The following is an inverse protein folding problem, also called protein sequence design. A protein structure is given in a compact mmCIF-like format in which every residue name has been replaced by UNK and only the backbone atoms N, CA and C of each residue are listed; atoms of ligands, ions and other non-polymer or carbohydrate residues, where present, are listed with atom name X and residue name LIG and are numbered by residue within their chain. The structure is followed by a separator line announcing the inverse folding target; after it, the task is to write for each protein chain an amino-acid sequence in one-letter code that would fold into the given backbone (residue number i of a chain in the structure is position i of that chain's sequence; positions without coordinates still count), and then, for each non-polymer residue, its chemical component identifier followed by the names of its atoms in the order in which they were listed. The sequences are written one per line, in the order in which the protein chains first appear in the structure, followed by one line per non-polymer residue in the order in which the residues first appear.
data_IF_350548876832
#
_entry.id   IF_350548876832
#
_cell.length_a   1.000
_cell.length_b   1.000
_cell.length_c   1.000
_cell.angle_alpha   90.00
_cell.angle_beta   90.00
_cell.angle_gamma   90.00
#
_symmetry.space_group_name_H-M   'P 1'
#
loop_
_entity.id
_entity.type
_entity.pdbx_description
1 polymer ?
#
# COMPACT_ATOMS: atom_id res chain seq x y z
N UNK A 1 65.81 -7.39 5.89
CA UNK A 1 64.82 -6.71 5.72
C UNK A 1 64.01 -6.45 4.50
N UNK A 2 62.82 -6.79 4.48
CA UNK A 2 61.93 -6.03 3.63
C UNK A 2 60.62 -7.18 3.95
N UNK A 3 59.97 -6.32 4.73
CA UNK A 3 58.28 -7.06 4.55
C UNK A 3 57.72 -6.43 3.78
N UNK A 4 56.77 -7.40 3.18
CA UNK A 4 55.94 -7.28 2.13
C UNK A 4 54.53 -7.10 2.81
N UNK A 5 53.69 -5.77 2.99
CA UNK A 5 53.00 -5.77 3.59
C UNK A 5 51.79 -6.22 2.41
N UNK A 6 50.87 -7.08 2.73
CA UNK A 6 49.71 -7.85 2.03
C UNK A 6 48.95 -7.14 2.73
N UNK A 7 48.18 -5.71 1.67
CA UNK A 7 47.05 -5.03 2.25
C UNK A 7 45.64 -5.93 1.62
N UNK A 8 44.74 -6.28 2.87
CA UNK A 8 43.72 -6.91 3.20
C UNK A 8 42.52 -5.99 2.32
N UNK A 9 42.07 -6.25 0.96
CA UNK A 9 41.89 -5.18 0.87
C UNK A 9 39.73 -6.04 0.80
N UNK A 10 39.41 -5.71 2.35
CA UNK A 10 38.10 -6.05 2.36
C UNK A 10 36.73 -5.44 1.28
N UNK A 11 36.44 -6.05 0.46
CA UNK A 11 35.43 -5.15 -0.31
C UNK A 11 34.33 -5.61 1.62
N UNK A 12 33.86 -4.44 1.83
CA UNK A 12 32.59 -4.06 2.20
C UNK A 12 31.77 -3.99 0.96
N UNK A 13 30.85 -5.22 0.78
CA UNK A 13 29.74 -5.60 0.45
C UNK A 13 28.68 -4.13 0.93
N UNK A 14 28.23 -3.43 0.68
CA UNK A 14 27.35 -2.31 1.26
C UNK A 14 26.40 -3.11 0.33
N UNK A 15 25.74 -3.85 0.54
CA UNK A 15 24.14 -3.61 0.94
C UNK A 15 23.67 -2.57 0.78
N UNK A 16 23.76 -1.85 -0.13
CA UNK A 16 22.45 -0.82 -0.18
C UNK A 16 21.16 -1.60 -0.27
N UNK A 17 21.08 -1.69 0.18
CA UNK A 17 19.43 -2.12 0.88
C UNK A 17 18.30 -0.91 0.05
N UNK A 18 18.12 -1.49 -0.89
CA UNK A 18 16.94 -0.31 -1.82
C UNK A 18 15.29 -0.27 -0.93
N UNK A 19 16.13 0.15 0.50
CA UNK A 19 14.55 0.86 0.87
C UNK A 19 13.69 1.61 0.62
N UNK A 20 13.25 1.13 -0.92
CA UNK A 20 12.21 1.88 -1.83
C UNK A 20 10.60 1.79 -0.82
N UNK A 21 10.21 2.22 0.00
CA UNK A 21 9.12 2.32 0.63
C UNK A 21 8.34 3.93 -0.53
N UNK A 22 8.31 3.10 -1.02
CA UNK A 22 8.11 3.84 -2.43
C UNK A 22 6.58 3.37 -2.94
N UNK A 23 5.18 4.09 -3.24
CA UNK A 23 4.00 4.58 -3.64
C UNK A 23 4.18 3.81 -5.02
N UNK A 24 3.76 2.52 -5.75
CA UNK A 24 3.56 1.66 -6.73
C UNK A 24 2.11 2.09 -7.32
N UNK A 25 2.63 2.20 -8.74
CA UNK A 25 0.90 2.39 -9.26
C UNK A 25 0.78 1.21 -10.09
N UNK A 26 -0.71 1.13 -9.59
CA UNK A 26 -1.48 -0.11 -10.32
C UNK A 26 -2.11 -0.01 -11.79
N UNK A 27 -2.12 -0.44 -12.62
CA UNK A 27 -3.53 0.17 -13.71
C UNK A 27 -4.27 -0.43 -13.38
N UNK A 28 -5.64 0.65 -14.34
CA UNK A 28 -6.65 0.06 -14.22
C UNK A 28 -7.63 -1.97 -14.19
N UNK A 29 -6.76 -2.56 -15.26
CA UNK A 29 -6.23 -3.41 -15.53
C UNK A 29 -5.75 -4.73 -14.67
N UNK A 30 -4.77 -4.47 -13.99
CA UNK A 30 -4.79 -4.74 -12.75
C UNK A 30 -5.17 -4.70 -11.67
N UNK A 31 -5.97 -3.70 -11.03
CA UNK A 31 -7.02 -3.19 -10.31
C UNK A 31 -8.36 -4.48 -10.29
N UNK A 32 -8.78 -4.71 -11.33
CA UNK A 32 -10.01 -5.28 -12.05
C UNK A 32 -9.42 -6.88 -11.74
N UNK A 33 -8.53 -6.97 -12.20
CA UNK A 33 -8.14 -8.70 -11.71
C UNK A 33 -8.03 -9.04 -10.33
N UNK A 34 -7.16 -8.02 -9.44
CA UNK A 34 -6.99 -8.12 -8.58
C UNK A 34 -8.27 -8.28 -7.21
N UNK A 35 -9.54 -7.36 -7.85
CA UNK A 35 -11.04 -7.59 -7.12
C UNK A 35 -11.88 -8.46 -7.52
N UNK A 36 -11.74 -8.88 -8.44
CA UNK A 36 -12.21 -10.14 -9.13
C UNK A 36 -12.12 -11.05 -8.32
N UNK A 37 -10.26 -11.39 -8.02
CA UNK A 37 -10.31 -12.73 -7.53
C UNK A 37 -10.08 -13.27 -5.80
N UNK A 38 -10.49 -11.84 -5.47
CA UNK A 38 -10.70 -11.46 -3.89
C UNK A 38 -11.98 -11.22 -3.83
N UNK A 39 -13.16 -11.36 -4.25
CA UNK A 39 -14.84 -10.30 -4.37
C UNK A 39 -15.31 -11.13 -5.34
N UNK A 40 -16.66 -11.32 -5.09
CA UNK A 40 -17.66 -11.09 -6.12
C UNK A 40 -18.09 -10.58 -6.62
N UNK A 41 -18.10 -9.45 -7.31
CA UNK A 41 -18.80 -8.59 -8.20
C UNK A 41 -19.40 -7.03 -7.33
N UNK A 42 -18.65 -6.56 -6.37
CA UNK A 42 -19.20 -5.66 -5.40
C UNK A 42 -18.69 -4.45 -6.56
N UNK A 43 -19.98 -3.27 -6.61
CA UNK A 43 -20.01 -1.33 -6.36
C UNK A 43 -18.95 -1.15 -5.87
N UNK A 44 -17.50 -0.93 -6.24
CA UNK A 44 -16.44 -0.22 -5.09
C UNK A 44 -16.72 1.19 -5.59
N UNK A 45 -16.83 1.81 -4.39
CA UNK A 45 -16.64 3.60 -4.21
C UNK A 45 -15.46 3.69 -4.11
N UNK A 46 -14.63 4.65 -4.63
CA UNK A 46 -13.46 5.29 -4.50
C UNK A 46 -13.87 6.50 -3.42
N UNK A 47 -13.05 7.22 -2.48
CA UNK A 47 -11.71 6.35 -1.87
C UNK A 47 -11.98 4.95 -1.29
N UNK A 48 -11.18 3.92 -1.31
CA UNK A 48 -11.26 3.15 -1.07
C UNK A 48 -9.78 2.45 -0.32
N UNK A 49 -9.66 2.13 0.69
CA UNK A 49 -8.37 1.60 1.80
C UNK A 49 -8.86 -0.02 1.38
N UNK A 50 -7.47 -1.07 1.31
CA UNK A 50 -7.85 -2.18 1.66
C UNK A 50 -6.29 -2.73 2.18
N UNK A 51 -6.49 -3.32 3.25
CA UNK A 51 -5.29 -3.89 4.32
C UNK A 51 -4.77 -5.47 4.28
N UNK A 52 -4.30 -6.14 3.94
CA UNK A 52 -3.97 -7.25 3.45
C UNK A 52 -2.83 -7.84 4.68
N UNK A 53 -2.65 -8.71 5.37
CA UNK A 53 -1.34 -9.59 6.16
C UNK A 53 -1.02 -10.71 5.54
N UNK A 54 0.01 -10.41 5.33
CA UNK A 54 0.88 -11.47 4.22
C UNK A 54 1.22 -12.54 5.21
N UNK A 55 1.36 -12.62 6.14
CA UNK A 55 1.50 -13.52 7.19
C UNK A 55 0.46 -14.44 7.17
N UNK A 56 -0.57 -13.74 8.15
CA UNK A 56 -2.07 -14.50 8.42
C UNK A 56 -2.50 -14.84 6.89
N UNK A 57 -2.52 -14.22 5.58
CA UNK A 57 -2.42 -14.19 4.58
C UNK A 57 -4.67 -14.09 4.30
N UNK A 58 -4.52 -13.08 5.19
CA UNK A 58 -6.06 -12.21 5.29
C UNK A 58 -6.03 -11.14 4.80
N UNK A 59 -7.32 -10.49 4.41
CA UNK A 59 -7.46 -8.94 4.32
C UNK A 59 -7.68 -8.90 5.97
N UNK A 60 -7.48 -7.70 6.47
CA UNK A 60 -8.03 -6.90 7.70
C UNK A 60 -9.48 -6.79 7.87
N UNK A 61 -9.65 -6.99 9.15
CA UNK A 61 -11.40 -6.01 8.90
C UNK A 61 -11.10 -4.72 9.03
N UNK A 62 -12.53 -4.05 8.38
CA UNK A 62 -12.22 -2.26 8.54
C UNK A 62 -12.00 -2.22 9.90
N UNK A 63 -12.41 -2.67 11.11
CA UNK A 63 -12.04 -2.46 12.09
C UNK A 63 -10.47 -2.34 12.82
N UNK A 64 -9.63 -3.26 11.95
CA UNK A 64 -8.28 -3.52 12.22
C UNK A 64 -7.87 -2.72 11.16
N UNK A 65 -8.03 -2.25 10.21
CA UNK A 65 -7.81 -1.99 8.83
C UNK A 65 -7.43 -0.18 9.55
N UNK A 66 -8.57 0.29 10.13
CA UNK A 66 -8.76 1.77 10.61
C UNK A 66 -7.84 1.32 11.73
N UNK A 67 -7.56 0.77 12.41
CA UNK A 67 -6.69 0.79 13.74
C UNK A 67 -5.50 0.88 13.19
N UNK A 68 -4.52 0.10 12.51
CA UNK A 68 -3.88 -0.02 12.25
C UNK A 68 -3.83 0.93 11.35
N UNK A 69 -4.38 1.95 10.49
CA UNK A 69 -3.98 2.94 10.02
C UNK A 69 -3.93 4.19 10.50
N UNK A 70 -4.66 4.64 11.76
CA UNK A 70 -4.57 5.56 12.93
C UNK A 70 -3.26 5.35 13.65
N UNK A 71 -2.50 4.17 13.59
CA UNK A 71 -1.57 4.24 14.31
C UNK A 71 0.08 4.48 13.28
N UNK A 72 0.11 4.83 12.31
CA UNK A 72 0.81 5.06 11.63
C UNK A 72 1.20 6.34 11.20
N UNK A 73 0.35 7.63 11.90
CA UNK A 73 1.16 9.28 11.57
C UNK A 73 0.24 9.66 12.72
N UNK A 74 0.59 10.88 13.62
CA UNK A 74 0.12 11.82 14.67
C UNK A 74 -0.40 12.79 13.86
N UNK A 75 -0.94 12.83 12.59
CA UNK A 75 -1.57 14.02 11.91
C UNK A 75 -3.04 13.85 11.80
N UNK A 76 -3.77 14.70 12.72
CA UNK A 76 -4.88 14.73 13.35
C UNK A 76 -6.26 14.28 12.15
N UNK A 77 -5.86 14.28 10.58
CA UNK A 77 -6.66 14.16 9.74
C UNK A 77 -6.86 12.54 9.42
N UNK A 78 -5.34 11.64 9.61
CA UNK A 78 -5.86 10.55 9.50
C UNK A 78 -6.90 9.64 10.28
N UNK A 79 -7.02 9.61 11.26
CA UNK A 79 -8.45 9.08 11.91
C UNK A 79 -9.64 9.34 10.70
N UNK A 80 -9.80 10.27 10.95
CA UNK A 80 -11.01 10.59 10.10
C UNK A 80 -10.84 10.23 8.75
N UNK A 81 -10.00 10.00 8.03
CA UNK A 81 -10.15 8.99 6.63
C UNK A 81 -9.54 7.75 6.93
N UNK A 82 -8.83 7.46 8.06
CA UNK A 82 -8.72 5.95 7.92
C UNK A 82 -9.92 5.23 8.35
N UNK A 83 -11.35 5.83 9.03
CA UNK A 83 -12.68 5.74 9.22
C UNK A 83 -13.67 5.45 8.20
N UNK A 84 -12.96 6.78 7.09
CA UNK A 84 -14.22 7.34 6.03
C UNK A 84 -13.80 6.22 4.50
N UNK A 85 -12.54 6.01 4.47
CA UNK A 85 -12.09 4.92 3.41
C UNK A 85 -11.58 3.88 3.10
N UNK A 86 -11.57 3.25 4.76
CA UNK A 86 -11.15 1.62 4.62
C UNK A 86 -12.14 0.86 4.48
N UNK A 87 -12.38 0.05 3.69
CA UNK A 87 -13.36 -0.83 3.42
C UNK A 87 -13.84 -1.99 4.43
N UNK A 88 -14.80 -2.85 4.55
CA UNK A 88 -15.18 -3.86 4.65
C UNK A 88 -14.98 -5.09 4.40
N UNK A 89 -13.52 -5.47 4.10
CA UNK A 89 -13.04 -6.94 3.93
C UNK A 89 -13.05 -8.26 4.25
N UNK A 90 -13.89 -8.43 5.74
CA UNK A 90 -14.00 -9.56 6.21
C UNK A 90 -14.48 -11.05 5.32
N UNK A 91 -15.52 -10.55 4.04
CA UNK A 91 -15.85 -11.30 3.35
C UNK A 91 -14.76 -11.83 2.28
N UNK A 92 -13.62 -11.17 1.91
CA UNK A 92 -12.42 -11.17 1.14
C UNK A 92 -11.77 -12.58 1.32
N UNK A 93 -11.83 -13.90 0.50
CA UNK A 93 -11.05 -15.17 0.88
C UNK A 93 -9.90 -15.11 -0.21
N UNK A 94 -8.72 -15.06 0.87
CA UNK A 94 -7.49 -15.41 -0.85
C UNK A 94 -6.59 -15.84 0.06
N UNK A 95 -5.20 -16.13 -0.91
CA UNK A 95 -3.80 -16.05 -0.46
C UNK A 95 -2.47 -15.73 -0.85
N UNK A 96 -1.50 -15.87 -0.29
CA UNK A 96 -0.19 -15.30 -0.89
C UNK A 96 -0.24 -15.56 -2.40
N UNK A 97 -0.15 -16.95 -2.46
CA UNK A 97 -0.12 -17.42 -4.03
C UNK A 97 -1.36 -17.16 -4.70
N UNK A 98 -2.38 -16.75 -4.42
CA UNK A 98 -3.16 -16.49 -5.27
C UNK A 98 -3.34 -15.39 -5.98
N UNK A 99 -2.80 -14.25 -4.81
CA UNK A 99 -2.72 -12.78 -4.77
C UNK A 99 -1.51 -12.89 -5.61
N UNK A 100 -0.45 -13.71 -5.97
CA UNK A 100 0.99 -13.09 -6.41
C UNK A 100 0.49 -13.76 -7.99
N UNK A 101 -0.20 -14.83 -7.88
CA UNK A 101 -1.02 -15.70 -9.66
C UNK A 101 -1.76 -14.68 -10.03
N UNK A 102 -2.58 -13.65 -9.51
CA UNK A 102 -3.87 -12.98 -10.32
C UNK A 102 -2.53 -11.93 -10.67
N UNK A 103 -1.43 -11.52 -9.73
CA UNK A 103 -0.76 -10.12 -9.14
C UNK A 103 0.75 -10.64 -9.50
N UNK A 104 1.52 -11.07 -10.43
CA UNK A 104 2.94 -11.16 -10.48
C UNK A 104 3.41 -9.70 -10.16
N UNK A 105 3.08 -8.74 -9.78
CA UNK A 105 4.33 -7.74 -9.77
C UNK A 105 3.84 -7.45 -8.38
N UNK A 106 2.66 -8.16 -7.91
CA UNK A 106 2.55 -7.93 -6.27
C UNK A 106 3.48 -8.01 -5.53
N UNK A 107 4.25 -7.51 -4.43
CA UNK A 107 5.68 -8.00 -3.68
C UNK A 107 4.53 -8.15 -2.59
N UNK A 108 4.87 -9.38 -1.95
CA UNK A 108 4.34 -9.71 -0.35
C UNK A 108 5.27 -9.98 0.47
N UNK A 109 6.31 -9.07 0.34
CA UNK A 109 8.09 -8.96 0.82
C UNK A 109 7.95 -8.61 2.27
N UNK A 110 6.40 -7.70 2.48
CA UNK A 110 6.37 -6.60 3.89
C UNK A 110 5.02 -7.61 4.74
N UNK A 111 5.35 -7.07 6.22
CA UNK A 111 3.90 -7.58 6.69
C UNK A 111 2.51 -7.38 6.14
N UNK A 112 2.57 -6.09 5.94
CA UNK A 112 1.54 -5.54 4.87
C UNK A 112 1.48 -4.94 3.77
N UNK A 113 0.36 -5.55 2.44
CA UNK A 113 0.06 -5.11 1.32
C UNK A 113 -1.03 -4.26 1.61
N UNK A 114 -0.97 -2.62 1.43
CA UNK A 114 -1.91 -1.55 1.24
C UNK A 114 -2.43 -1.41 -0.11
N UNK A 115 -3.80 -1.55 -0.59
CA UNK A 115 -4.16 -0.79 -1.82
C UNK A 115 -4.83 0.21 -1.31
N UNK A 116 -4.36 1.10 -2.62
CA UNK A 116 -5.23 2.40 -1.99
C UNK A 116 -5.94 2.34 -3.71
N UNK A 117 -7.28 2.62 -3.59
CA UNK A 117 -8.39 2.89 -4.84
C UNK A 117 -8.56 4.32 -4.89
N UNK A 118 -8.17 5.38 -5.16
CA UNK A 118 -8.51 6.27 -5.43
C UNK A 118 -8.90 6.74 -7.12
N UNK A 119 -9.30 8.52 -6.92
CA UNK A 119 -9.15 8.88 -8.33
C UNK A 119 -7.72 9.42 -8.74
N UNK A 120 -7.60 9.81 -9.94
CA UNK A 120 -6.64 9.76 -10.51
C UNK A 120 -6.52 11.67 -10.35
N UNK A 121 -5.40 12.38 -10.40
CA UNK A 121 -5.15 13.93 -9.79
C UNK A 121 -6.12 14.41 -10.93
N UNK A 122 -6.06 14.51 -12.31
CA UNK A 122 -7.11 15.42 -12.87
C UNK A 122 -8.37 15.32 -12.76
N UNK A 123 -9.25 13.53 -12.19
CA UNK A 123 -10.41 13.44 -11.82
C UNK A 123 -10.33 14.23 -10.10
N UNK A 124 -9.47 14.39 -9.35
CA UNK A 124 -9.72 14.91 -7.74
C UNK A 124 -9.86 16.10 -8.20
N UNK A 125 -9.29 17.10 -8.90
CA UNK A 125 -9.42 18.38 -9.29
C UNK A 125 -11.16 19.07 -9.54
N UNK A 126 -12.03 18.00 -10.50
CA UNK A 126 -12.74 18.05 -11.10
C UNK A 126 -14.14 18.11 -9.69
N UNK A 127 -13.85 17.42 -9.02
CA UNK A 127 -14.52 17.09 -7.38
C UNK A 127 -14.24 18.18 -6.16
N UNK A 128 -13.56 19.08 -6.76
CA UNK A 128 -12.82 20.30 -5.74
C UNK A 128 -14.27 20.57 -5.53
N UNK A 129 -15.52 21.29 -6.32
CA UNK A 129 -16.54 21.76 -5.59
C UNK A 129 -17.68 20.80 -5.01
N UNK A 130 -17.21 19.77 -5.26
CA UNK A 130 -18.24 18.78 -3.70
C UNK A 130 -17.09 18.12 -2.15
N UNK A 131 -15.99 18.31 -2.85
CA UNK A 131 -15.01 18.41 -1.11
C UNK A 131 -13.78 19.20 -1.44
N UNK A 132 -13.61 20.32 -0.76
CA UNK A 132 -12.65 20.94 -1.08
C UNK A 132 -11.07 20.42 -0.43
N UNK A 133 -11.29 19.86 0.03
CA UNK A 133 -9.88 19.27 1.05
C UNK A 133 -9.88 17.51 -0.15
N UNK A 134 -10.62 17.37 -0.51
CA UNK A 134 -10.41 15.79 -1.72
C UNK A 134 -8.69 15.70 -1.92
N UNK A 135 -8.35 16.63 -2.07
CA UNK A 135 -6.68 16.70 -3.21
C UNK A 135 -5.89 16.96 -2.14
N UNK A 136 -5.90 17.65 -0.89
CA UNK A 136 -5.03 17.63 0.18
C UNK A 136 -5.19 16.27 1.02
N UNK A 137 -6.44 15.69 1.63
CA UNK A 137 -6.41 14.29 1.62
C UNK A 137 -5.83 13.03 0.89
N UNK A 138 -5.81 13.22 0.33
CA UNK A 138 -5.31 12.11 -1.23
C UNK A 138 -4.00 12.56 -1.01
N UNK A 139 -3.22 13.62 -1.11
CA UNK A 139 -1.76 13.93 -0.63
C UNK A 139 -1.17 13.08 0.46
N UNK A 140 -1.97 13.75 1.64
CA UNK A 140 -1.48 13.71 3.13
C UNK A 140 -1.58 11.53 2.61
N UNK A 141 -2.10 11.33 2.63
CA UNK A 141 -2.54 9.70 2.16
C UNK A 141 -1.22 9.20 1.46
N UNK A 142 -1.01 9.36 0.83
CA UNK A 142 0.08 9.07 -0.31
C UNK A 142 0.98 9.23 0.25
N UNK A 143 1.30 10.38 0.73
CA UNK A 143 2.63 10.77 1.63
C UNK A 143 3.30 9.50 2.81
N UNK A 144 2.37 9.66 3.38
CA UNK A 144 2.03 8.65 4.96
C UNK A 144 2.78 7.12 4.15
N UNK A 145 1.82 6.51 3.34
CA UNK A 145 1.94 4.95 2.69
C UNK A 145 3.40 4.78 1.85
N UNK A 146 4.03 5.96 1.45
CA UNK A 146 5.23 6.35 0.80
C UNK A 146 6.16 6.13 1.84
N UNK A 147 6.04 6.10 2.78
CA UNK A 147 7.28 6.07 3.95
C UNK A 147 6.95 4.80 5.26
N UNK A 148 6.38 4.08 4.78
CA UNK A 148 5.76 2.68 5.39
C UNK A 148 6.96 1.76 4.98
N UNK A 149 7.86 1.16 6.46
CA UNK A 149 8.58 0.08 6.38
C UNK A 149 8.32 -1.12 6.42
N UNK A 150 7.13 -1.00 6.89
CA UNK A 150 6.97 -2.54 7.13
C UNK A 150 5.63 -3.23 5.95
N UNK A 151 5.26 -2.53 5.34
CA UNK A 151 3.88 -2.06 4.07
C UNK A 151 4.38 -2.06 3.03
N UNK A 152 3.62 -2.94 1.39
CA UNK A 152 3.97 -2.15 0.17
C UNK A 152 2.87 -2.24 0.20
N UNK A 153 2.91 -0.56 -0.42
CA UNK A 153 1.80 0.18 -0.84
C UNK A 153 1.34 0.27 -2.39
N UNK A 154 0.43 0.23 -2.95
CA UNK A 154 -0.11 0.40 -4.11
C UNK A 154 -1.21 1.53 -4.23
N UNK A 155 -0.92 2.34 -5.36
CA UNK A 155 -2.16 3.17 -5.28
C UNK A 155 -2.97 2.38 -7.33
N UNK A 156 -4.37 2.25 -7.43
CA UNK A 156 -4.78 1.36 -8.04
C UNK A 156 -5.86 2.48 -9.61
N UNK A 157 -5.61 3.27 -9.57
CA UNK A 157 -6.24 4.14 -10.61
C UNK A 157 -5.83 4.45 -12.07
#
# INVERSE_FOLDING_TARGET
MRIIFLSLLIFMSINVSANTSQLITLGQHDKSMMLDSVSEKQKHKFPALYIYDTKQQQFLSKQNATAYLQALSENPLLPKLATQWTKSTEQFSTSNESLAKSLPMLKLDRAYLILYDNLPAPMLAQFKSMDPELQDKDSLLKTILSQLDNARSYVTY
#
